data_IF_773002403658
#
_entry.id   IF_773002403658
#
_cell.length_a   1.000
_cell.length_b   1.000
_cell.length_c   1.000
_cell.angle_alpha   90.00
_cell.angle_beta   90.00
_cell.angle_gamma   90.00
#
_symmetry.space_group_name_H-M   'P 1'
#
loop_
_entity.id
_entity.type
_entity.pdbx_description
1 polymer ?
#
# COMPACT_ATOMS: atom_id res chain seq x y z
N UNK A 1 30.03 21.42 -6.97
CA UNK A 1 29.40 21.38 -6.06
C UNK A 1 27.75 22.00 -6.95
N UNK A 2 26.78 21.30 -7.60
CA UNK A 2 26.08 21.83 -8.22
C UNK A 2 25.74 20.47 -9.08
N UNK A 3 25.28 19.56 -8.86
CA UNK A 3 24.36 18.31 -9.60
C UNK A 3 23.20 18.80 -8.96
N UNK A 4 22.53 19.39 -9.96
CA UNK A 4 20.85 19.30 -9.73
C UNK A 4 20.36 17.88 -9.21
N UNK A 5 19.74 18.17 -8.18
CA UNK A 5 18.86 16.75 -7.64
C UNK A 5 18.10 16.14 -9.09
N UNK A 6 18.33 15.24 -9.17
CA UNK A 6 17.53 14.49 -10.14
C UNK A 6 16.21 15.01 -9.67
N UNK A 7 14.87 15.06 -9.79
CA UNK A 7 13.82 14.79 -8.96
C UNK A 7 13.44 13.40 -8.59
N UNK A 8 13.63 12.79 -9.64
CA UNK A 8 13.79 11.21 -9.30
C UNK A 8 14.36 10.77 -8.11
N UNK A 9 15.93 10.90 -7.95
CA UNK A 9 16.66 10.76 -7.28
C UNK A 9 16.37 10.93 -5.70
N UNK A 10 15.35 12.18 -5.33
CA UNK A 10 14.73 12.47 -4.26
C UNK A 10 13.64 11.76 -4.09
N UNK A 11 12.67 11.36 -5.05
CA UNK A 11 11.37 11.39 -5.11
C UNK A 11 11.04 9.81 -4.53
N UNK A 12 12.10 8.80 -5.13
CA UNK A 12 11.83 7.60 -4.64
C UNK A 12 12.22 7.35 -3.05
N UNK A 13 13.25 8.12 -2.89
CA UNK A 13 13.54 7.62 -1.26
C UNK A 13 12.21 8.85 -0.32
N UNK A 14 12.14 9.34 -0.96
CA UNK A 14 10.58 10.25 0.14
C UNK A 14 9.37 9.59 -0.05
N UNK A 15 9.19 8.53 -1.32
CA UNK A 15 7.94 7.36 -0.71
C UNK A 15 8.27 6.90 -0.09
N UNK A 16 9.96 5.95 0.12
CA UNK A 16 10.22 5.22 0.99
C UNK A 16 9.94 5.57 2.03
N UNK A 17 10.18 6.89 2.47
CA UNK A 17 9.67 7.34 3.81
C UNK A 17 9.09 7.77 4.32
N UNK A 18 7.88 7.54 3.54
CA UNK A 18 6.67 7.79 3.60
C UNK A 18 5.77 6.13 3.65
N UNK A 19 6.61 5.56 3.07
CA UNK A 19 5.77 3.89 3.03
C UNK A 19 5.98 3.70 4.55
N UNK A 20 7.75 3.84 4.85
CA UNK A 20 8.79 3.11 6.23
C UNK A 20 7.51 4.02 7.00
N UNK A 21 6.72 4.72 7.31
CA UNK A 21 5.75 5.48 8.50
C UNK A 21 5.21 4.43 8.55
N UNK A 22 4.42 3.67 7.61
CA UNK A 22 3.93 2.30 7.91
C UNK A 22 3.41 1.59 9.57
N UNK A 23 5.53 0.66 9.15
CA UNK A 23 5.77 -0.15 10.25
C UNK A 23 6.22 0.50 11.72
N UNK A 24 7.00 1.74 10.93
CA UNK A 24 8.42 2.38 11.98
C UNK A 24 8.32 3.77 12.00
N UNK A 25 8.36 5.21 12.92
CA UNK A 25 7.61 4.79 13.99
C UNK A 25 6.25 5.62 14.10
N UNK A 26 6.13 6.08 15.47
CA UNK A 26 4.26 6.74 15.38
C UNK A 26 4.19 7.52 14.81
N UNK A 27 3.09 7.40 13.32
CA UNK A 27 2.87 8.35 12.25
C UNK A 27 2.11 9.70 12.76
N UNK A 28 2.66 10.58 12.25
CA UNK A 28 2.03 11.90 12.82
C UNK A 28 0.60 11.95 12.58
N UNK A 29 0.06 12.35 13.19
CA UNK A 29 -1.56 12.66 12.98
C UNK A 29 -2.21 12.87 12.02
N UNK A 30 -1.80 14.03 11.24
CA UNK A 30 -2.18 13.73 9.89
C UNK A 30 -2.58 12.64 9.36
N UNK A 31 -1.06 11.78 8.76
CA UNK A 31 -0.49 10.60 8.27
C UNK A 31 -1.56 9.82 8.79
N UNK A 32 -2.02 9.61 9.72
CA UNK A 32 -2.67 8.70 10.39
C UNK A 32 -4.59 8.70 10.09
N UNK A 33 -4.72 10.21 10.25
CA UNK A 33 -5.91 10.26 9.57
C UNK A 33 -5.85 10.16 8.00
N UNK A 34 -5.35 10.64 7.17
CA UNK A 34 -5.07 10.40 5.56
C UNK A 34 -5.06 8.94 5.48
N UNK A 35 -4.49 7.77 6.27
CA UNK A 35 -4.37 6.45 6.62
C UNK A 35 -5.32 5.74 6.66
N UNK A 36 -6.49 6.50 7.19
CA UNK A 36 -7.79 5.87 7.81
C UNK A 36 -8.65 6.40 6.21
N UNK A 37 -8.36 6.94 5.03
CA UNK A 37 -9.35 6.93 4.05
C UNK A 37 -8.76 5.75 3.21
N UNK A 38 -9.44 5.08 2.47
CA UNK A 38 -9.08 3.63 2.22
C UNK A 38 -8.86 4.03 0.27
N UNK A 39 -8.89 5.33 -0.21
CA UNK A 39 -8.23 5.69 -1.59
C UNK A 39 -7.00 6.17 -0.85
N UNK A 40 -6.74 6.81 0.28
CA UNK A 40 -4.94 6.94 0.58
C UNK A 40 -4.19 6.16 0.63
N UNK A 41 -4.85 5.11 0.94
CA UNK A 41 -4.30 3.54 0.96
C UNK A 41 -3.55 3.09 -0.30
N UNK A 42 -4.36 3.02 -0.88
CA UNK A 42 -4.29 2.51 -2.46
C UNK A 42 -3.40 3.38 -2.96
N UNK A 43 -3.34 5.01 -3.02
CA UNK A 43 -2.42 5.37 -3.42
C UNK A 43 -1.09 5.39 -2.91
N UNK A 44 -1.34 5.16 -1.44
CA UNK A 44 0.36 4.76 -1.10
C UNK A 44 0.71 3.69 -1.44
N UNK A 45 0.41 2.66 -1.71
CA UNK A 45 -0.10 0.94 -2.58
C UNK A 45 0.52 1.55 -3.95
N UNK A 46 0.30 2.25 -4.58
CA UNK A 46 0.35 2.70 -5.86
C UNK A 46 1.98 3.58 -5.99
N UNK A 47 2.15 4.15 -4.79
CA UNK A 47 3.62 4.76 -4.82
C UNK A 47 4.82 4.07 -4.48
N UNK A 48 4.37 2.73 -3.78
CA UNK A 48 5.30 1.82 -3.19
C UNK A 48 5.65 0.92 -4.21
N UNK A 49 4.63 0.54 -5.22
CA UNK A 49 5.05 -0.51 -6.09
C UNK A 49 5.84 0.53 -7.05
N UNK A 50 5.46 1.68 -7.47
CA UNK A 50 6.14 3.10 -8.24
C UNK A 50 7.89 2.74 -8.17
N UNK A 51 7.91 3.11 -6.36
CA UNK A 51 9.34 3.21 -6.29
C UNK A 51 10.12 1.87 -6.30
N UNK A 52 9.65 0.76 -6.04
CA UNK A 52 9.82 -0.67 -5.67
C UNK A 52 10.40 -1.20 -7.00
N UNK A 53 9.59 -0.62 -7.95
CA UNK A 53 9.87 -0.85 -9.78
C UNK A 53 11.08 0.00 -10.27
N UNK A 54 11.85 1.03 -9.36
CA UNK A 54 12.64 2.03 -9.44
C UNK A 54 12.43 2.89 -10.18
N UNK A 55 11.12 3.20 -10.18
CA UNK A 55 10.55 4.60 -10.53
C UNK A 55 9.98 4.03 -12.08
N UNK A 56 10.02 2.53 -12.73
CA UNK A 56 9.47 2.47 -14.08
C UNK A 56 8.06 3.28 -14.69
N UNK A 57 7.75 2.12 -16.00
CA UNK A 57 6.67 3.41 -16.22
C UNK A 57 5.79 3.27 -15.82
N UNK A 58 4.74 4.17 -15.24
CA UNK A 58 3.41 4.67 -14.43
C UNK A 58 2.49 3.59 -15.20
N UNK A 59 2.20 3.78 -16.17
CA UNK A 59 0.99 2.38 -17.03
C UNK A 59 1.15 0.86 -16.23
N UNK A 60 2.64 0.54 -15.69
CA UNK A 60 3.04 -0.57 -15.32
C UNK A 60 3.03 -0.65 -13.75
N UNK A 61 3.23 0.03 -13.17
CA UNK A 61 2.62 0.42 -11.48
C UNK A 61 1.57 0.70 -11.15
N UNK A 62 0.31 1.01 -12.53
CA UNK A 62 -1.25 1.37 -11.71
C UNK A 62 -1.57 -0.02 -12.14
N UNK A 63 -0.90 -0.82 -13.53
CA UNK A 63 -1.70 -1.88 -13.41
C UNK A 63 -1.31 -3.23 -12.55
N UNK A 64 0.02 -3.33 -12.10
CA UNK A 64 0.21 -3.71 -10.56
C UNK A 64 -0.57 -3.45 -9.48
N UNK A 65 -0.93 -2.26 -9.34
CA UNK A 65 -1.34 -1.92 -8.17
C UNK A 65 -2.89 -2.34 -8.21
N UNK A 66 -3.65 -2.27 -9.34
CA UNK A 66 -5.36 -2.90 -9.90
C UNK A 66 -4.91 -4.21 -9.77
N UNK A 67 -3.86 -4.86 -9.92
CA UNK A 67 -4.27 -6.88 -9.90
C UNK A 67 -3.56 -6.40 -8.26
N UNK A 68 -2.85 -5.96 -7.69
CA UNK A 68 -3.15 -6.41 -6.12
C UNK A 68 -4.42 -5.79 -5.77
N UNK A 69 -4.96 -4.89 -5.68
CA UNK A 69 -6.18 -4.76 -5.36
C UNK A 69 -7.35 -6.01 -5.54
N UNK A 70 -7.24 -6.43 -6.55
CA UNK A 70 -8.10 -7.69 -6.70
C UNK A 70 -7.55 -9.12 -6.35
N UNK A 71 -6.58 -9.35 -6.02
CA UNK A 71 -5.66 -10.33 -5.19
C UNK A 71 -6.58 -9.86 -3.84
N UNK A 72 -6.37 -8.87 -3.31
CA UNK A 72 -6.44 -8.41 -1.52
C UNK A 72 -8.01 -8.54 -1.44
N UNK A 73 -8.66 -7.91 -2.78
CA UNK A 73 -10.31 -8.31 -2.58
C UNK A 73 -10.70 -9.76 -2.78
N UNK A 74 -10.22 -10.69 -3.50
CA UNK A 74 -10.32 -12.30 -3.48
C UNK A 74 -9.90 -12.89 -2.42
N UNK A 75 -8.81 -12.35 -1.50
CA UNK A 75 -8.49 -13.21 -0.21
C UNK A 75 -9.36 -12.56 0.58
N UNK A 76 -9.50 -11.72 0.82
CA UNK A 76 -10.75 -11.24 1.82
C UNK A 76 -12.35 -12.22 1.78
N UNK A 77 -12.95 -12.12 0.39
CA UNK A 77 -13.42 -12.61 0.08
C UNK A 77 -13.61 -14.16 0.28
N UNK A 78 -12.90 -14.80 0.02
CA UNK A 78 -12.21 -16.08 -0.11
C UNK A 78 -11.79 -16.55 1.72
N UNK A 79 -11.26 -15.43 2.43
CA UNK A 79 -10.90 -15.66 3.68
C UNK A 79 -12.76 -15.44 4.24
N UNK A 80 -13.13 -14.60 4.32
CA UNK A 80 -15.25 -14.92 4.76
C UNK A 80 -15.70 -15.86 4.52
N UNK A 81 -15.88 -16.49 2.88
CA UNK A 81 -16.22 -17.75 2.56
C UNK A 81 -15.29 -18.57 3.67
N UNK A 82 -14.19 -18.80 4.23
CA UNK A 82 -13.64 -19.94 5.00
C UNK A 82 -14.43 -19.74 6.51
N UNK A 83 -14.29 -19.01 6.81
CA UNK A 83 -14.86 -18.56 8.29
C UNK A 83 -16.94 -19.07 8.01
N UNK A 84 -17.24 -18.70 7.60
CA UNK A 84 -18.85 -19.19 7.41
C UNK A 84 -18.85 -20.40 6.71
N UNK A 85 -17.59 -21.49 6.95
CA UNK A 85 -17.67 -22.60 6.93
C UNK A 85 -17.66 -23.52 7.62
N UNK A 86 -17.12 -22.66 9.05
CA UNK A 86 -17.04 -23.64 10.44
C UNK A 86 -18.31 -23.24 11.56
N UNK A 87 -18.68 -24.49 11.34
CA UNK A 87 -19.94 -24.42 12.11
C UNK A 87 -19.96 -24.28 13.48
N UNK A 88 -19.85 -23.57 14.15
CA UNK A 88 -19.88 -22.80 15.88
C UNK A 88 -20.20 -24.29 16.60
N UNK A 89 -19.24 -24.84 17.65
CA UNK A 89 -19.94 -26.33 17.84
C UNK A 89 -21.19 -25.60 19.06
N UNK A 90 -22.19 -26.26 19.29
CA UNK A 90 -23.25 -25.78 20.54
C UNK A 90 -22.48 -25.52 21.79
N UNK A 91 -22.92 -24.74 22.22
CA UNK A 91 -21.91 -24.42 23.55
C UNK A 91 -22.67 -25.52 24.37
N UNK A 92 -21.43 -26.64 25.34
CA UNK A 92 -22.18 -27.52 26.19
C UNK A 92 -21.94 -27.33 27.70
#
# INVERSE_FOLDING_TARGET
MAELMNLNSLLLPMATAIGAFSPFPAQPQIIQQLGQNEWYKWLMVYILIWQGGGGQRMDLSLVATVVTFLIVKLLEGAFISGLAACPVPPEA
#
